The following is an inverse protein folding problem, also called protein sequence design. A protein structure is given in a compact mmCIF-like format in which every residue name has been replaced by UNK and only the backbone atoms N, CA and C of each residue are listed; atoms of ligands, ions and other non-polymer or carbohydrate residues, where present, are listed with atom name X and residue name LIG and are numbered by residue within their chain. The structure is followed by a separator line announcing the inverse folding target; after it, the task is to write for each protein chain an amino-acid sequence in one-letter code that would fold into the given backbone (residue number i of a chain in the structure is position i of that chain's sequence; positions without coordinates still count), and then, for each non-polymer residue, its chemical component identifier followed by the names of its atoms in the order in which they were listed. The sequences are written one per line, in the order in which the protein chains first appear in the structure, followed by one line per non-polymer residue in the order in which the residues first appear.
data_IF_378866113156
#
_entry.id   IF_378866113156
#
_cell.length_a   1.000
_cell.length_b   1.000
_cell.length_c   1.000
_cell.angle_alpha   90.00
_cell.angle_beta   90.00
_cell.angle_gamma   90.00
#
_symmetry.space_group_name_H-M   'P 1'
#
loop_
_entity.id
_entity.type
_entity.pdbx_description
1 polymer ?
#
# COMPACT_ATOMS: atom_id res chain seq x y z
N UNK A 1 -50.22 41.02 -9.43
CA UNK A 1 -49.71 42.59 -9.19
C UNK A 1 -48.20 42.16 -9.86
N UNK A 2 -47.32 42.66 -10.83
CA UNK A 2 -47.15 44.01 -11.04
C UNK A 2 -45.63 44.37 -10.54
N UNK A 3 -44.91 44.82 -11.29
CA UNK A 3 -44.00 44.58 -13.20
C UNK A 3 -42.87 45.52 -12.54
N UNK A 4 -42.52 44.65 -13.65
CA UNK A 4 -41.65 45.74 -15.14
C UNK A 4 -41.03 46.88 -15.10
N UNK A 5 -39.42 46.39 -15.23
CA UNK A 5 -38.68 48.03 -15.20
C UNK A 5 -37.56 47.51 -16.10
N UNK A 6 -37.69 47.43 -17.75
CA UNK A 6 -36.33 47.46 -18.34
C UNK A 6 -35.43 48.55 -18.75
N UNK A 7 -34.44 49.06 -18.89
CA UNK A 7 -34.08 50.52 -19.49
C UNK A 7 -32.80 50.35 -19.49
N UNK A 8 -32.26 50.28 -21.49
CA UNK A 8 -31.07 49.76 -22.12
C UNK A 8 -30.75 51.65 -22.62
N UNK A 9 -29.84 51.83 -22.48
CA UNK A 9 -29.06 53.03 -23.04
C UNK A 9 -27.93 52.67 -23.73
N UNK A 10 -27.75 53.16 -24.81
CA UNK A 10 -27.05 52.88 -25.84
C UNK A 10 -25.87 53.89 -25.72
N UNK A 11 -24.47 53.78 -26.85
CA UNK A 11 -23.74 54.90 -27.45
C UNK A 11 -22.49 55.19 -27.09
N UNK A 12 -21.49 55.16 -27.46
CA UNK A 12 -20.53 56.24 -27.40
C UNK A 12 -18.65 55.33 -28.23
N UNK A 13 -18.47 55.65 -29.42
CA UNK A 13 -18.00 55.12 -29.64
C UNK A 13 -16.42 56.34 -29.86
N UNK A 14 -15.25 55.72 -30.15
CA UNK A 14 -14.08 56.47 -30.21
C UNK A 14 -13.34 56.13 -30.70
N UNK A 15 -12.75 55.93 -31.60
CA UNK A 15 -11.84 55.24 -32.47
C UNK A 15 -10.32 56.08 -32.18
N UNK A 16 -9.56 55.49 -31.20
CA UNK A 16 -7.89 56.18 -31.63
C UNK A 16 -6.71 55.19 -32.46
N UNK A 17 -6.23 54.94 -32.91
CA UNK A 17 -5.16 54.50 -34.07
C UNK A 17 -3.85 54.99 -32.96
N UNK A 18 -3.78 53.86 -32.25
CA UNK A 18 -1.66 54.06 -31.88
C UNK A 18 -1.41 52.90 -32.46
N UNK A 19 -0.42 52.88 -32.96
CA UNK A 19 0.37 51.81 -33.76
C UNK A 19 1.41 51.01 -33.02
N UNK A 20 1.46 50.12 -33.74
CA UNK A 20 1.89 48.48 -33.31
C UNK A 20 3.40 48.76 -33.27
N UNK A 21 3.84 48.49 -32.15
CA UNK A 21 5.09 48.19 -31.95
C UNK A 21 4.95 46.97 -31.36
N UNK A 22 5.37 45.75 -31.77
CA UNK A 22 5.35 44.00 -31.32
C UNK A 22 6.06 44.59 -30.22
N UNK A 23 6.43 44.06 -28.79
CA UNK A 23 7.20 43.37 -28.35
C UNK A 23 7.92 41.85 -28.74
N UNK A 24 8.91 41.30 -29.02
CA UNK A 24 9.55 40.01 -29.18
C UNK A 24 8.55 39.36 -28.23
N UNK A 25 8.02 37.52 -28.90
CA UNK A 25 7.77 37.40 -28.31
C UNK A 25 8.89 36.19 -27.38
N UNK A 26 8.58 36.29 -26.25
CA UNK A 26 9.21 35.01 -24.96
C UNK A 26 8.37 34.25 -25.34
N UNK A 27 9.13 33.00 -25.70
CA UNK A 27 8.34 31.73 -25.89
C UNK A 27 8.52 30.93 -24.72
N UNK A 28 6.91 31.26 -23.56
CA UNK A 28 7.67 30.23 -22.57
C UNK A 28 7.04 28.93 -23.31
N UNK A 29 7.77 28.25 -23.48
CA UNK A 29 8.12 26.88 -23.54
C UNK A 29 8.39 25.82 -22.28
N UNK A 30 7.66 25.38 -21.87
CA UNK A 30 7.29 24.98 -20.12
C UNK A 30 8.86 24.22 -20.36
N UNK A 31 8.79 24.03 -19.40
CA UNK A 31 10.84 24.27 -18.98
C UNK A 31 10.55 22.11 -19.51
N UNK A 32 11.43 21.70 -20.42
CA UNK A 32 11.41 19.96 -21.02
C UNK A 32 12.32 19.84 -18.90
N UNK A 33 11.73 18.94 -18.52
CA UNK A 33 12.28 18.52 -17.99
C UNK A 33 13.40 16.94 -17.73
N UNK A 34 14.54 17.03 -17.95
CA UNK A 34 15.24 16.25 -18.99
C UNK A 34 15.21 14.85 -17.82
N UNK A 35 14.44 13.47 -18.34
CA UNK A 35 14.71 12.61 -17.55
C UNK A 35 15.58 12.25 -17.16
N UNK A 36 16.64 12.42 -17.77
CA UNK A 36 17.79 11.59 -17.27
C UNK A 36 18.35 12.21 -15.93
N UNK A 37 17.98 13.61 -15.89
CA UNK A 37 18.56 14.49 -14.00
C UNK A 37 17.36 13.50 -12.99
N UNK A 38 16.19 13.26 -13.12
CA UNK A 38 15.21 13.26 -12.64
C UNK A 38 15.46 11.39 -11.58
N UNK A 39 15.96 10.45 -12.90
CA UNK A 39 16.62 8.88 -12.66
C UNK A 39 17.89 9.34 -11.65
N UNK A 40 18.71 10.48 -11.74
CA UNK A 40 19.83 10.37 -11.03
C UNK A 40 19.72 11.36 -9.07
N UNK A 41 18.79 11.66 -9.20
CA UNK A 41 17.82 12.38 -8.20
C UNK A 41 17.57 11.43 -7.42
N UNK A 42 17.08 10.16 -7.75
CA UNK A 42 15.89 9.46 -7.34
C UNK A 42 17.13 8.09 -6.72
N UNK A 43 17.94 7.65 -7.24
CA UNK A 43 19.04 7.05 -6.98
C UNK A 43 20.19 8.26 -5.63
N UNK A 44 20.50 9.19 -6.21
CA UNK A 44 21.21 10.05 -5.26
C UNK A 44 20.56 10.08 -3.81
N UNK A 45 19.29 10.21 -3.61
CA UNK A 45 18.37 10.52 -2.49
C UNK A 45 18.38 9.21 -1.76
N UNK A 46 17.92 8.31 -2.33
CA UNK A 46 17.77 6.86 -1.55
C UNK A 46 18.89 5.74 -1.90
N UNK A 47 19.97 5.91 -2.19
CA UNK A 47 20.78 5.03 -2.31
C UNK A 47 21.04 3.91 -3.29
N UNK A 48 19.75 4.05 -4.65
CA UNK A 48 19.52 3.13 -5.53
C UNK A 48 17.97 3.34 -6.06
N UNK A 49 17.38 2.20 -6.58
CA UNK A 49 16.19 2.71 -7.58
C UNK A 49 15.37 1.87 -6.68
N UNK A 50 13.83 2.57 -5.99
CA UNK A 50 12.86 2.46 -5.44
C UNK A 50 11.89 1.37 -6.10
N UNK A 51 11.72 0.59 -5.08
CA UNK A 51 11.00 -0.43 -5.94
C UNK A 51 8.81 0.33 -5.95
N UNK A 52 8.85 0.07 -7.10
CA UNK A 52 7.37 0.17 -7.44
C UNK A 52 6.34 -0.49 -6.45
N UNK A 53 6.73 -1.67 -6.12
CA UNK A 53 5.78 -1.98 -5.02
C UNK A 53 5.82 -1.67 -3.55
N UNK A 54 6.50 -0.05 -3.38
CA UNK A 54 6.24 0.22 -1.87
C UNK A 54 5.06 0.86 -2.10
N UNK A 55 4.47 1.39 -3.74
CA UNK A 55 3.09 1.81 -3.42
C UNK A 55 1.81 0.52 -3.79
N UNK A 56 1.39 0.02 -2.48
CA UNK A 56 0.20 -0.65 -2.19
C UNK A 56 -0.53 -0.43 -1.01
N UNK A 57 -1.71 -1.16 -1.34
CA UNK A 57 -2.35 -0.75 -0.16
C UNK A 57 -3.40 -2.17 0.17
N UNK A 58 -4.15 -1.98 1.45
CA UNK A 58 -4.77 -3.34 1.34
C UNK A 58 -6.06 -3.01 1.36
N UNK A 59 -7.26 -4.17 0.61
CA UNK A 59 -8.82 -3.97 0.82
C UNK A 59 -8.91 -4.06 2.07
N UNK A 60 -10.57 -3.54 2.13
CA UNK A 60 -11.05 -3.42 3.62
C UNK A 60 -11.63 -5.04 3.88
N UNK A 61 -12.44 -5.18 2.62
CA UNK A 61 -12.93 -6.84 2.10
C UNK A 61 -13.79 -7.28 3.13
N UNK A 62 -14.80 -6.26 3.84
CA UNK A 62 -15.54 -6.80 5.01
C UNK A 62 -16.82 -7.81 4.20
N UNK A 63 -17.14 -7.91 2.93
CA UNK A 63 -18.26 -8.44 2.12
C UNK A 63 -17.96 -8.10 0.78
N UNK A 64 -18.76 -8.32 -0.08
CA UNK A 64 -19.82 -7.84 -1.53
C UNK A 64 -19.78 -7.02 -1.68
N UNK A 65 -19.64 -6.06 -0.69
CA UNK A 65 -20.29 -4.21 -0.96
C UNK A 65 -19.28 -3.64 -1.13
N UNK A 66 -17.80 -4.03 -0.92
CA UNK A 66 -16.77 -3.50 -0.72
C UNK A 66 -16.62 -2.15 -2.22
N UNK A 67 -16.51 -1.45 -1.83
CA UNK A 67 -15.86 -0.52 -2.95
C UNK A 67 -15.21 -0.06 -3.85
N UNK A 68 -14.60 -1.33 -4.32
CA UNK A 68 -13.37 -1.47 -4.61
C UNK A 68 -13.78 -2.77 -5.99
N UNK A 69 -14.53 -3.36 -5.12
CA UNK A 69 -15.13 -4.18 -6.43
C UNK A 69 -16.55 -3.55 -6.92
N UNK A 70 -17.07 -3.01 -6.03
CA UNK A 70 -18.98 -2.54 -6.78
C UNK A 70 -18.04 -0.57 -7.97
N UNK A 71 -17.05 -0.47 -7.53
CA UNK A 71 -17.01 0.91 -8.34
C UNK A 71 -16.05 0.91 -8.99
N UNK A 72 -15.98 0.39 -10.33
CA UNK A 72 -15.73 0.86 -12.07
C UNK A 72 -14.65 2.76 -11.50
N UNK A 73 -15.14 3.22 -10.67
CA UNK A 73 -14.23 4.40 -10.94
C UNK A 73 -13.24 4.42 -9.49
N UNK A 74 -13.40 3.98 -8.40
CA UNK A 74 -12.41 3.56 -7.54
C UNK A 74 -11.60 2.64 -8.29
N UNK A 75 -11.83 1.53 -9.08
CA UNK A 75 -10.49 1.01 -9.55
C UNK A 75 -9.74 1.58 -10.52
N UNK A 76 -10.63 2.64 -11.50
CA UNK A 76 -9.82 3.65 -12.00
C UNK A 76 -8.75 4.70 -11.29
N UNK A 77 -9.40 5.12 -9.87
CA UNK A 77 -9.05 5.62 -9.29
C UNK A 77 -7.33 5.10 -8.86
N UNK A 78 -7.61 3.78 -7.85
CA UNK A 78 -6.06 3.00 -7.65
C UNK A 78 -5.07 2.73 -9.00
N UNK A 79 -5.54 2.82 -10.37
CA UNK A 79 -4.78 2.53 -11.31
C UNK A 79 -3.89 4.00 -11.55
N UNK A 80 -4.64 5.59 -11.52
CA UNK A 80 -4.30 6.89 -11.68
C UNK A 80 -3.45 7.09 -10.59
N UNK A 81 -3.37 6.32 -9.29
CA UNK A 81 -2.50 6.63 -8.11
C UNK A 81 -1.06 5.67 -8.29
N UNK A 82 -0.84 4.95 -9.65
CA UNK A 82 -0.27 3.66 -9.84
C UNK A 82 -0.20 2.49 -8.87
N UNK A 83 -1.06 2.20 -7.88
CA UNK A 83 -1.26 1.13 -6.99
C UNK A 83 -0.31 0.10 -7.57
N UNK A 84 0.72 -0.56 -6.82
CA UNK A 84 1.20 -1.87 -7.91
C UNK A 84 0.99 -3.40 -7.40
N UNK A 85 0.85 -3.33 -5.87
CA UNK A 85 0.03 -3.93 -5.24
C UNK A 85 -0.78 -4.13 -4.25
N UNK A 86 -1.91 -4.86 -3.98
CA UNK A 86 -2.69 -5.40 -3.24
C UNK A 86 -3.11 -6.16 -2.32
N UNK A 87 -3.03 -5.84 -1.35
CA UNK A 87 -3.52 -6.77 -0.17
C UNK A 87 -4.57 -6.93 0.12
N UNK A 88 -5.35 -8.93 -0.31
CA UNK A 88 -6.35 -9.06 -0.10
C UNK A 88 -6.74 -9.91 1.39
N UNK A 89 -7.51 -9.46 2.55
CA UNK A 89 -7.86 -10.22 3.29
C UNK A 89 -8.84 -11.37 2.95
N UNK A 90 -8.54 -12.78 3.69
CA UNK A 90 -9.11 -13.58 3.51
C UNK A 90 -10.09 -13.35 5.22
N UNK A 91 -11.16 -13.96 4.96
CA UNK A 91 -11.82 -13.92 5.92
C UNK A 91 -13.35 -14.82 5.85
N UNK A 92 -13.06 -15.51 7.53
CA UNK A 92 -14.38 -16.83 7.42
C UNK A 92 -15.99 -16.43 6.93
N UNK A 93 -15.70 -14.94 6.59
CA UNK A 93 -17.41 -14.73 6.37
C UNK A 93 -17.77 -14.76 4.99
N UNK A 94 -16.71 -14.41 4.37
CA UNK A 94 -16.78 -14.03 2.89
C UNK A 94 -16.45 -15.77 1.91
N UNK A 95 -17.97 -15.30 0.86
CA UNK A 95 -17.88 -16.44 0.53
C UNK A 95 -16.62 -16.74 -1.03
N UNK A 96 -16.57 -18.00 -1.38
CA UNK A 96 -15.56 -17.96 -2.52
C UNK A 96 -15.56 -17.11 -3.53
N UNK A 97 -17.07 -16.72 -4.03
CA UNK A 97 -17.30 -15.77 -4.67
C UNK A 97 -17.10 -14.41 -4.74
N UNK A 98 -17.14 -13.75 -3.52
CA UNK A 98 -16.18 -12.60 -3.30
C UNK A 98 -14.86 -12.13 -3.16
N UNK A 99 -14.47 -13.83 -2.80
CA UNK A 99 -12.62 -13.82 -3.09
C UNK A 99 -12.19 -13.61 -4.59
N UNK A 100 -13.28 -14.71 -5.55
CA UNK A 100 -12.57 -14.42 -6.49
C UNK A 100 -12.91 -12.95 -7.65
N UNK A 101 -14.11 -12.84 -7.03
CA UNK A 101 -14.46 -11.10 -7.18
C UNK A 101 -13.29 -10.25 -7.03
N UNK A 102 -12.79 -9.87 -5.64
CA UNK A 102 -11.64 -9.33 -5.47
C UNK A 102 -10.32 -9.76 -6.03
N UNK A 103 -9.55 -10.55 -6.48
CA UNK A 103 -8.93 -11.51 -6.88
C UNK A 103 -9.08 -10.69 -8.76
N UNK A 104 -10.17 -10.70 -9.32
CA UNK A 104 -10.70 -10.26 -10.24
C UNK A 104 -10.49 -8.23 -10.46
N UNK A 105 -10.96 -7.51 -9.25
CA UNK A 105 -11.12 -6.23 -9.15
C UNK A 105 -9.22 -5.96 -8.88
N UNK A 106 -8.21 -6.50 -8.26
CA UNK A 106 -7.41 -6.33 -8.36
C UNK A 106 -6.07 -6.74 -10.23
N UNK A 107 -6.84 -7.72 -10.62
CA UNK A 107 -6.22 -8.25 -11.64
C UNK A 107 -6.34 -6.58 -12.63
N UNK A 108 -7.74 -6.24 -12.44
CA UNK A 108 -8.13 -5.31 -13.69
C UNK A 108 -7.69 -4.15 -13.59
N UNK A 109 -6.86 -3.79 -11.91
CA UNK A 109 -6.09 -2.85 -11.74
C UNK A 109 -4.81 -2.53 -12.42
N UNK A 110 -4.03 -4.01 -12.34
CA UNK A 110 -3.17 -4.20 -13.08
C UNK A 110 -1.54 -4.31 -12.19
N UNK A 111 -2.61 -4.78 -10.63
CA UNK A 111 -1.60 -4.73 -9.61
C UNK A 111 -1.35 -6.38 -8.99
N UNK A 112 -0.36 -6.11 -8.45
CA UNK A 112 0.25 -7.16 -7.82
C UNK A 112 -1.11 -8.21 -7.09
N UNK A 113 -1.03 -9.41 -6.66
CA UNK A 113 -2.33 -9.85 -5.45
C UNK A 113 -1.37 -10.25 -4.23
N UNK A 114 -1.12 -9.58 -3.09
CA UNK A 114 -0.58 -10.67 -1.64
C UNK A 114 -1.91 -10.83 -1.85
N UNK A 115 -2.19 -12.61 -1.08
CA UNK A 115 -3.34 -13.38 -1.03
C UNK A 115 -3.15 -13.32 1.15
N UNK A 116 -3.91 -13.26 1.80
CA UNK A 116 -3.77 -13.86 3.14
C UNK A 116 -4.31 -14.68 3.32
N UNK A 117 -3.88 -16.13 3.96
CA UNK A 117 -4.14 -17.34 4.03
C UNK A 117 -4.35 -17.60 5.46
N UNK A 118 -4.98 -18.35 5.20
CA UNK A 118 -5.24 -19.01 7.12
C UNK A 118 -3.85 -19.62 7.71
N UNK A 119 -4.08 -19.38 9.20
CA UNK A 119 -2.66 -19.26 9.47
C UNK A 119 -2.54 -20.38 11.00
N UNK A 120 -1.64 -20.18 11.90
CA UNK A 120 -1.84 -21.66 12.61
C UNK A 120 -3.05 -21.50 13.94
N UNK A 121 -3.77 -20.06 13.71
CA UNK A 121 -4.97 -19.98 14.56
C UNK A 121 -6.00 -20.86 14.08
N UNK A 122 -6.16 -21.13 12.99
CA UNK A 122 -7.16 -21.49 11.92
C UNK A 122 -7.75 -22.93 11.97
N UNK A 123 -8.36 -23.71 11.91
CA UNK A 123 -9.04 -24.71 11.48
C UNK A 123 -9.09 -25.16 10.11
N UNK A 124 -8.84 -25.73 9.48
CA UNK A 124 -8.84 -26.62 8.31
C UNK A 124 -8.21 -26.06 7.31
N UNK A 125 -7.01 -25.31 7.76
CA UNK A 125 -6.03 -24.42 7.26
C UNK A 125 -5.76 -24.74 5.74
N UNK A 126 -5.69 -26.06 5.36
CA UNK A 126 -4.67 -26.80 4.16
C UNK A 126 -5.47 -27.19 3.39
N UNK A 127 -6.91 -27.22 3.24
CA UNK A 127 -7.77 -27.17 2.26
C UNK A 127 -8.77 -25.56 2.50
N UNK A 128 -8.87 -24.94 2.94
CA UNK A 128 -9.14 -23.75 2.84
C UNK A 128 -8.61 -23.01 2.02
N UNK A 129 -6.90 -23.03 2.50
CA UNK A 129 -5.76 -22.44 1.27
C UNK A 129 -5.40 -23.12 0.00
N UNK A 130 -5.77 -24.36 -0.35
CA UNK A 130 -5.29 -25.39 -1.07
C UNK A 130 -6.75 -24.96 -2.19
N UNK A 131 -7.96 -24.42 -1.84
CA UNK A 131 -9.15 -23.93 -2.32
C UNK A 131 -9.05 -22.49 -3.01
N UNK A 132 -8.56 -22.01 -2.21
CA UNK A 132 -8.45 -20.11 -2.12
C UNK A 132 -7.02 -20.13 -3.72
N UNK A 133 -5.70 -21.00 -3.51
CA UNK A 133 -4.73 -20.69 -4.23
C UNK A 133 -5.34 -21.62 -5.51
N UNK A 134 -6.11 -22.36 -5.73
CA UNK A 134 -6.82 -22.71 -6.72
C UNK A 134 -7.36 -21.85 -7.60
N UNK A 135 -8.78 -21.08 -7.07
CA UNK A 135 -8.68 -20.01 -7.15
C UNK A 135 -7.98 -18.65 -7.95
N UNK A 136 -6.75 -17.98 -7.27
CA UNK A 136 -5.95 -17.26 -7.49
C UNK A 136 -5.69 -17.88 -8.46
N UNK A 137 -5.16 -18.89 -9.27
CA UNK A 137 -4.57 -19.58 -10.63
C UNK A 137 -5.08 -20.00 -11.42
N UNK A 138 -6.64 -20.14 -11.20
CA UNK A 138 -7.60 -19.85 -12.29
C UNK A 138 -7.85 -18.14 -12.77
N UNK A 139 -7.56 -17.28 -11.70
CA UNK A 139 -7.65 -15.83 -11.80
C UNK A 139 -6.55 -15.26 -12.71
N UNK A 140 -5.41 -15.36 -11.75
CA UNK A 140 -4.43 -14.71 -12.21
C UNK A 140 -3.56 -15.88 -13.14
N UNK A 141 -3.48 -16.74 -13.57
CA UNK A 141 -2.62 -17.74 -14.33
C UNK A 141 -1.27 -17.83 -14.05
N UNK A 142 -0.47 -17.62 -15.25
CA UNK A 142 0.83 -17.10 -15.05
C UNK A 142 1.58 -16.21 -14.19
N UNK A 143 0.83 -15.28 -14.12
CA UNK A 143 1.17 -13.82 -13.35
C UNK A 143 1.49 -14.70 -11.73
N UNK A 144 2.76 -14.16 -10.95
CA UNK A 144 2.86 -14.57 -9.98
C UNK A 144 2.08 -13.65 -8.54
N UNK A 145 1.83 -14.66 -7.97
CA UNK A 145 0.87 -13.71 -6.61
C UNK A 145 1.81 -14.22 -5.42
N UNK A 146 1.56 -13.49 -4.40
CA UNK A 146 2.11 -13.56 -3.29
C UNK A 146 1.11 -13.98 -1.85
N UNK A 147 1.72 -15.28 -1.21
CA UNK A 147 0.72 -15.80 -0.06
C UNK A 147 1.07 -15.50 0.77
N UNK A 148 0.57 -14.52 2.13
CA UNK A 148 0.82 -14.07 3.64
C UNK A 148 0.79 -15.46 4.38
N UNK A 149 1.34 -16.16 5.14
CA UNK A 149 0.34 -17.28 6.07
C UNK A 149 0.49 -16.77 7.00
N UNK A 150 -1.21 -16.81 7.65
CA UNK A 150 -1.72 -15.90 8.85
C UNK A 150 -1.65 -14.21 8.53
N UNK A 151 -2.27 -14.02 9.77
CA UNK A 151 -2.31 -12.52 10.03
C UNK A 151 -2.73 -12.27 11.31
N UNK A 152 -1.32 -11.41 12.02
CA UNK A 152 -1.16 -11.12 13.13
C UNK A 152 -1.20 -11.93 14.63
N UNK A 153 -1.17 -13.49 13.86
CA UNK A 153 -1.10 -14.66 14.48
C UNK A 153 -0.47 -14.58 16.16
N UNK A 154 0.47 -14.21 16.36
CA UNK A 154 0.95 -12.61 17.49
C UNK A 154 0.23 -11.86 18.72
N UNK A 155 -0.64 -11.91 18.26
CA UNK A 155 -1.82 -11.40 18.90
C UNK A 155 -2.71 -12.21 19.76
N UNK A 156 -2.81 -12.90 18.64
CA UNK A 156 -3.77 -14.07 18.79
C UNK A 156 -3.20 -15.28 20.12
N UNK A 157 -2.06 -14.40 20.91
CA UNK A 157 -0.99 -15.53 21.59
C UNK A 157 -0.84 -17.11 20.97
N UNK A 158 -0.54 -17.03 19.62
CA UNK A 158 0.16 -18.35 18.61
C UNK A 158 1.83 -17.72 19.14
N UNK A 159 2.46 -18.19 19.85
CA UNK A 159 3.91 -18.25 19.80
C UNK A 159 4.67 -18.72 18.45
N UNK A 160 6.06 -18.63 18.23
CA UNK A 160 6.58 -18.33 17.14
C UNK A 160 6.94 -19.95 17.14
N UNK A 161 6.90 -20.81 17.84
CA UNK A 161 6.84 -22.59 17.56
C UNK A 161 5.70 -23.09 16.93
N UNK A 162 4.44 -22.71 17.47
CA UNK A 162 3.14 -23.24 16.67
C UNK A 162 2.90 -22.60 15.64
N UNK A 163 3.64 -21.62 15.40
CA UNK A 163 3.21 -20.90 13.92
C UNK A 163 4.66 -21.61 12.93
N UNK A 164 5.63 -21.91 13.43
CA UNK A 164 6.36 -22.68 12.27
C UNK A 164 6.09 -23.75 12.41
N UNK A 165 5.53 -24.83 13.42
CA UNK A 165 5.19 -25.89 13.10
C UNK A 165 3.99 -26.19 12.02
N UNK A 166 3.15 -25.52 11.89
CA UNK A 166 2.17 -25.39 11.06
C UNK A 166 2.48 -24.85 10.01
N UNK A 167 3.51 -23.67 9.89
CA UNK A 167 4.22 -23.32 8.55
C UNK A 167 5.10 -24.62 7.67
N UNK A 168 5.54 -25.08 8.32
CA UNK A 168 6.45 -26.35 8.40
C UNK A 168 5.47 -27.43 7.78
N UNK A 169 4.28 -27.65 7.98
CA UNK A 169 3.52 -28.54 7.81
C UNK A 169 2.70 -28.46 6.52
N UNK A 170 2.18 -27.43 6.51
CA UNK A 170 1.22 -26.69 5.47
C UNK A 170 1.88 -25.85 4.07
N UNK A 171 2.94 -24.94 4.52
CA UNK A 171 3.30 -24.33 3.10
C UNK A 171 3.98 -25.07 2.09
N UNK A 172 4.74 -26.23 2.22
CA UNK A 172 5.53 -27.03 1.16
C UNK A 172 4.48 -28.02 0.49
N UNK A 173 2.90 -27.86 1.03
CA UNK A 173 1.85 -28.56 0.30
C UNK A 173 1.35 -27.81 -0.81
N UNK A 174 1.15 -26.15 -0.18
CA UNK A 174 0.33 -25.16 -0.73
C UNK A 174 1.40 -24.53 -1.98
N UNK A 175 2.98 -24.75 -1.50
CA UNK A 175 3.96 -24.60 -2.72
C UNK A 175 3.93 -25.37 -4.24
N UNK A 176 2.82 -26.10 -3.73
CA UNK A 176 3.08 -27.66 -5.15
C UNK A 176 2.14 -27.22 -6.01
N UNK A 177 1.09 -26.30 -5.29
CA UNK A 177 -0.09 -25.91 -6.50
C UNK A 177 -0.16 -24.58 -6.36
N UNK A 178 0.79 -23.72 -5.73
CA UNK A 178 0.71 -22.27 -6.30
C UNK A 178 1.87 -22.21 -7.08
N UNK A 179 1.45 -21.68 -8.54
CA UNK A 179 1.57 -21.26 -9.86
C UNK A 179 2.64 -19.96 -9.99
N UNK A 180 3.62 -19.87 -9.44
CA UNK A 180 4.37 -19.17 -9.58
C UNK A 180 4.53 -18.02 -8.29
N UNK A 181 3.70 -19.11 -7.23
CA UNK A 181 3.55 -18.49 -5.63
C UNK A 181 5.22 -17.98 -4.91
N UNK A 182 4.74 -16.86 -4.33
CA UNK A 182 5.80 -16.22 -3.68
C UNK A 182 4.98 -17.00 -1.93
N UNK A 183 5.65 -17.24 -1.25
CA UNK A 183 5.26 -17.13 0.33
C UNK A 183 6.25 -16.82 1.70
N UNK A 184 4.98 -15.77 2.40
CA UNK A 184 5.57 -14.96 2.84
C UNK A 184 5.38 -15.01 4.70
N UNK A 185 6.29 -14.39 5.14
CA UNK A 185 5.68 -14.61 6.65
C UNK A 185 7.03 -14.29 7.80
N UNK A 186 6.65 -13.53 9.17
CA UNK A 186 5.78 -14.39 10.20
C UNK A 186 4.56 -13.13 10.30
N UNK A 187 4.23 -12.25 9.37
CA UNK A 187 2.80 -11.44 9.71
C UNK A 187 2.77 -11.41 10.98
N UNK A 188 4.03 -10.26 11.64
CA UNK A 188 3.39 -10.40 13.08
C UNK A 188 2.64 -8.92 13.25
N UNK A 189 1.82 -8.56 14.01
CA UNK A 189 1.79 -6.91 14.47
C UNK A 189 2.51 -6.09 14.24
N UNK A 190 3.66 -6.62 14.45
CA UNK A 190 5.13 -5.15 14.41
C UNK A 190 5.77 -6.32 14.56
N UNK A 191 7.62 -5.60 14.39
CA UNK A 191 8.61 -5.90 14.46
C UNK A 191 8.85 -6.60 15.65
N UNK A 192 9.06 -8.01 16.00
CA UNK A 192 9.62 -8.54 17.01
C UNK A 192 10.70 -9.09 16.49
N UNK A 193 12.03 -8.78 17.03
CA UNK A 193 13.19 -9.64 17.03
C UNK A 193 13.49 -11.14 16.68
N UNK A 194 12.83 -11.42 18.65
CA UNK A 194 12.96 -12.67 19.09
C UNK A 194 11.89 -13.49 17.93
N UNK A 195 10.86 -13.82 17.72
CA UNK A 195 9.78 -14.21 16.46
C UNK A 195 10.19 -14.32 15.60
N UNK A 196 11.24 -13.23 14.83
CA UNK A 196 11.81 -13.05 13.23
C UNK A 196 12.97 -14.46 13.44
N UNK A 197 13.66 -14.13 14.62
CA UNK A 197 14.55 -14.92 14.80
C UNK A 197 14.20 -16.45 14.46
N UNK A 198 13.31 -16.93 15.54
CA UNK A 198 13.15 -17.58 15.78
C UNK A 198 12.34 -19.01 14.61
N UNK A 199 11.89 -18.21 13.97
CA UNK A 199 10.72 -18.63 12.71
C UNK A 199 12.26 -18.84 11.74
N UNK A 200 12.99 -18.28 11.49
CA UNK A 200 14.12 -18.49 10.49
C UNK A 200 15.06 -19.87 10.86
N UNK A 201 14.86 -19.20 11.99
CA UNK A 201 15.91 -20.84 12.82
C UNK A 201 15.50 -22.13 12.54
N UNK A 202 13.86 -22.31 12.43
CA UNK A 202 12.73 -23.38 12.19
C UNK A 202 12.10 -23.59 11.20
N UNK A 203 12.12 -22.25 10.37
CA UNK A 203 11.25 -22.82 9.15
C UNK A 203 12.05 -23.74 7.99
N UNK A 204 11.11 -24.44 7.44
CA UNK A 204 11.14 -25.30 6.36
C UNK A 204 10.05 -25.42 5.19
N UNK A 205 10.22 -24.84 4.27
CA UNK A 205 11.12 -24.44 3.52
C UNK A 205 11.09 -22.53 3.90
N UNK A 206 12.35 -22.04 4.01
CA UNK A 206 12.20 -20.56 4.33
C UNK A 206 11.01 -20.03 3.77
N UNK A 207 10.82 -18.32 4.45
CA UNK A 207 9.86 -17.64 3.16
C UNK A 207 10.75 -17.02 2.05
N UNK A 208 9.74 -17.22 1.27
CA UNK A 208 10.11 -16.48 0.17
C UNK A 208 10.78 -14.39 0.10
N UNK A 209 10.15 -13.70 1.10
CA UNK A 209 10.11 -13.02 1.54
C UNK A 209 9.72 -13.01 3.34
N UNK A 210 10.16 -11.84 4.38
CA UNK A 210 9.83 -11.66 5.31
C UNK A 210 9.07 -10.56 5.89
N UNK A 211 7.97 -10.44 6.11
CA UNK A 211 7.20 -9.43 6.25
C UNK A 211 6.45 -9.63 7.62
N UNK A 212 5.77 -7.92 8.83
CA UNK A 212 5.15 -7.60 9.46
C UNK A 212 4.42 -6.31 9.07
N UNK A 213 3.65 -5.87 10.48
CA UNK A 213 3.26 -4.50 9.83
C UNK A 213 3.51 -3.70 10.83
N UNK A 214 3.45 -1.98 10.87
CA UNK A 214 4.01 -1.35 11.24
C UNK A 214 3.00 -0.10 11.65
N UNK A 215 2.67 0.50 12.97
CA UNK A 215 2.08 1.11 13.51
C UNK A 215 2.13 1.96 14.30
N UNK A 216 3.42 3.21 14.34
CA UNK A 216 4.23 3.97 15.18
C UNK A 216 4.07 4.52 16.28
N UNK A 217 2.27 5.17 16.14
CA UNK A 217 1.60 5.84 17.06
C UNK A 217 -0.01 5.48 17.50
N UNK A 218 -0.37 6.18 18.23
CA UNK A 218 -1.34 5.94 19.08
C UNK A 218 -2.48 7.61 18.90
N UNK A 219 -4.18 6.84 18.87
CA UNK A 219 -4.38 8.53 18.36
C UNK A 219 -4.51 9.03 19.33
N UNK A 220 -4.41 9.16 20.57
CA UNK A 220 -4.15 9.81 21.73
C UNK A 220 -2.44 10.55 21.93
N UNK A 221 -1.50 10.47 21.03
CA UNK A 221 -0.36 11.11 21.09
C UNK A 221 -0.47 12.13 20.32
N UNK A 222 0.93 13.13 20.57
CA UNK A 222 0.71 14.24 19.92
C UNK A 222 1.27 14.04 18.29
N UNK A 223 0.54 14.84 17.11
CA UNK A 223 1.56 14.73 16.05
C UNK A 223 3.00 14.83 15.90
N UNK A 224 3.47 15.56 16.59
CA UNK A 224 5.09 15.04 16.70
C UNK A 224 5.63 14.43 16.81
N UNK A 225 4.70 13.45 18.31
CA UNK A 225 5.45 12.37 18.80
C UNK A 225 5.43 11.07 17.33
N UNK A 226 4.15 11.21 17.15
CA UNK A 226 3.71 10.26 16.18
C UNK A 226 4.34 10.18 14.80
N UNK A 227 5.37 11.61 14.38
CA UNK A 227 5.98 11.43 13.54
C UNK A 227 7.35 10.99 13.72
N UNK A 228 7.99 11.51 14.86
CA UNK A 228 8.85 11.38 15.28
C UNK A 228 9.00 9.56 15.59
N UNK A 229 8.20 9.16 15.75
CA UNK A 229 7.89 7.34 15.67
C UNK A 229 8.26 7.09 14.72
N UNK A 230 8.02 7.32 13.66
CA UNK A 230 8.56 6.77 11.88
C UNK A 230 9.90 6.02 12.11
N UNK A 231 10.73 6.96 12.64
CA UNK A 231 12.05 6.66 12.62
C UNK A 231 12.70 5.13 13.14
N UNK A 232 11.47 4.67 14.43
CA UNK A 232 11.70 3.45 14.49
C UNK A 232 11.77 2.48 13.71
N UNK A 233 11.34 2.41 12.40
CA UNK A 233 11.07 1.44 11.16
C UNK A 233 12.31 1.40 10.45
N UNK A 234 13.19 2.50 10.65
CA UNK A 234 14.61 2.46 9.99
C UNK A 234 15.48 1.61 11.40
N UNK A 235 15.23 1.51 12.44
CA UNK A 235 15.71 0.40 13.66
C UNK A 235 14.93 -0.97 13.24
N UNK A 236 13.84 -1.53 13.08
CA UNK A 236 13.48 -2.21 12.90
C UNK A 236 13.63 -3.51 11.51
N UNK A 237 13.90 -2.56 10.79
CA UNK A 237 14.14 -3.23 9.26
C UNK A 237 16.09 -3.06 9.45
N UNK A 238 16.91 -2.61 10.03
CA UNK A 238 18.23 -2.61 10.61
C UNK A 238 18.19 -3.90 10.97
N UNK A 239 17.42 -4.25 11.95
CA UNK A 239 17.29 -5.34 13.14
C UNK A 239 17.01 -6.49 12.10
N UNK A 240 16.05 -6.52 11.48
CA UNK A 240 15.27 -7.74 10.65
C UNK A 240 16.93 -8.18 9.57
N UNK A 241 17.23 -6.88 9.46
CA UNK A 241 18.29 -7.44 7.77
C UNK A 241 19.45 -8.14 8.85
N UNK A 242 19.53 -7.88 9.78
CA UNK A 242 20.82 -8.51 10.49
C UNK A 242 20.22 -9.86 11.08
N UNK A 243 19.58 -10.31 11.59
CA UNK A 243 19.03 -11.40 11.63
C UNK A 243 18.64 -12.43 10.43
N UNK A 244 18.55 -11.92 9.47
CA UNK A 244 18.31 -12.85 8.53
C UNK A 244 19.45 -12.99 7.96
N UNK A 245 20.59 -12.03 7.75
CA UNK A 245 22.21 -12.38 7.70
C UNK A 245 23.15 -13.19 8.54
N UNK A 246 22.82 -13.04 9.87
CA UNK A 246 22.89 -13.96 10.59
C UNK A 246 22.44 -15.52 10.69
N UNK A 247 21.17 -15.77 10.12
CA UNK A 247 20.26 -17.18 9.98
C UNK A 247 20.38 -17.84 8.75
N UNK A 248 20.53 -17.09 8.01
CA UNK A 248 20.10 -17.12 6.24
C UNK A 248 20.96 -17.06 5.67
N UNK A 249 21.91 -16.34 6.20
CA UNK A 249 23.06 -15.90 5.39
C UNK A 249 23.18 -14.78 4.26
N UNK A 250 21.81 -13.91 4.04
CA UNK A 250 21.80 -13.25 3.21
C UNK A 250 20.49 -12.42 3.65
N UNK A 251 20.24 -11.27 3.00
CA UNK A 251 18.84 -10.89 3.58
C UNK A 251 17.90 -10.94 2.30
N UNK A 252 16.52 -11.73 2.71
CA UNK A 252 15.04 -11.50 2.07
C UNK A 252 14.95 -10.63 1.94
N UNK A 253 14.04 -10.20 0.65
CA UNK A 253 13.17 -9.06 0.59
C UNK A 253 12.17 -8.98 1.59
N UNK A 254 12.22 -7.76 2.03
CA UNK A 254 11.22 -7.16 3.31
C UNK A 254 9.82 -6.82 3.03
N UNK A 255 9.00 -7.09 3.38
CA UNK A 255 7.39 -6.56 3.08
C UNK A 255 6.80 -5.62 4.47
N UNK A 256 6.39 -4.62 4.46
CA UNK A 256 5.66 -4.18 5.45
C UNK A 256 4.27 -4.29 4.82
N UNK A 257 3.55 -5.49 5.24
CA UNK A 257 1.99 -5.41 4.64
C UNK A 257 0.83 -4.79 5.09
N UNK A 258 1.09 -4.23 6.12
CA UNK A 258 -0.01 -3.19 6.41
C UNK A 258 1.15 -2.02 7.72
N UNK A 259 0.61 -0.80 7.35
CA UNK A 259 0.99 0.27 7.74
C UNK A 259 0.43 1.09 8.15
N UNK A 260 -0.44 2.28 8.66
CA UNK A 260 -0.86 3.68 8.98
C UNK A 260 -0.02 4.58 10.24
N UNK A 261 -0.71 5.30 10.69
CA UNK A 261 -0.14 6.42 11.81
C UNK A 261 -0.57 5.50 13.17
N UNK A 262 -1.94 4.89 13.23
CA UNK A 262 -2.21 4.30 14.48
C UNK A 262 -3.13 3.06 14.36
N UNK A 263 -2.97 2.11 14.72
CA UNK A 263 -4.11 0.79 14.80
C UNK A 263 -5.69 1.18 15.69
N UNK A 264 -5.84 2.34 16.19
CA UNK A 264 -6.97 2.65 17.22
C UNK A 264 -7.04 3.88 16.38
N UNK A 265 -6.66 4.74 15.22
CA UNK A 265 -7.27 5.80 14.74
C UNK A 265 -8.83 6.07 14.58
N UNK A 266 -9.15 6.90 15.20
CA UNK A 266 -10.73 7.61 14.85
C UNK A 266 -10.82 8.53 13.94
N UNK A 267 -11.83 8.79 13.51
CA UNK A 267 -12.72 9.80 13.13
C UNK A 267 -12.18 11.23 14.56
N UNK A 268 -12.03 12.58 14.17
CA UNK A 268 -12.06 13.64 14.97
C UNK A 268 -11.07 13.64 15.79
N UNK A 269 -10.28 12.68 15.80
CA UNK A 269 -8.44 12.08 16.45
C UNK A 269 -7.56 13.67 16.04
N UNK A 270 -7.82 14.62 15.58
CA UNK A 270 -7.05 15.50 15.29
C UNK A 270 -6.04 15.36 14.46
N UNK A 271 -5.89 14.06 13.58
CA UNK A 271 -4.89 13.88 12.73
C UNK A 271 -5.34 13.22 11.50
N UNK A 272 -6.20 12.22 11.38
CA UNK A 272 -7.10 11.63 10.27
C UNK A 272 -7.57 12.89 9.36
N UNK A 273 -8.39 13.52 9.92
CA UNK A 273 -9.10 14.79 9.70
C UNK A 273 -8.00 16.27 9.61
N UNK A 274 -6.77 15.83 9.42
CA UNK A 274 -5.97 17.05 9.77
C UNK A 274 -4.79 16.45 8.36
N UNK A 275 -5.38 17.33 7.08
CA UNK A 275 -5.02 17.15 5.93
C UNK A 275 -2.97 17.45 6.07
N UNK A 276 -2.90 18.16 6.56
CA UNK A 276 -1.26 18.56 6.80
C UNK A 276 -0.38 17.50 7.63
N UNK A 277 -1.09 17.07 8.94
CA UNK A 277 -0.10 15.88 9.01
C UNK A 277 -0.21 14.68 8.60
N UNK A 278 -1.59 14.17 7.58
CA UNK A 278 -1.71 12.99 6.72
C UNK A 278 -0.78 13.35 6.09
N UNK A 279 -0.52 14.38 5.48
CA UNK A 279 0.76 14.53 3.93
C UNK A 279 1.99 14.36 4.56
N UNK A 280 2.08 14.74 5.74
CA UNK A 280 3.72 15.05 6.13
C UNK A 280 4.12 13.75 6.65
N UNK A 281 3.17 12.92 7.36
CA UNK A 281 3.00 11.80 7.87
C UNK A 281 3.26 10.55 6.79
N UNK A 282 2.21 10.80 6.00
CA UNK A 282 3.00 9.91 5.04
C UNK A 282 3.68 9.98 3.80
N UNK A 283 4.20 11.23 2.92
CA UNK A 283 5.71 11.54 2.98
C UNK A 283 6.79 11.17 3.64
N UNK A 284 6.62 10.83 4.84
CA UNK A 284 8.09 10.74 5.84
C UNK A 284 8.08 9.18 5.70
N UNK A 285 6.89 8.66 5.81
CA UNK A 285 6.79 7.00 6.21
C UNK A 285 7.23 6.42 4.94
N UNK A 286 6.49 6.63 3.52
CA UNK A 286 7.27 6.13 2.06
C UNK A 286 8.68 6.58 1.94
N UNK A 287 9.34 7.84 2.79
CA UNK A 287 11.02 8.00 2.30
C UNK A 287 11.61 7.15 3.54
N UNK A 288 10.83 7.03 4.52
CA UNK A 288 11.65 5.99 5.27
C UNK A 288 11.74 4.58 4.69
N UNK A 289 10.80 4.25 4.34
CA UNK A 289 10.58 2.88 3.65
C UNK A 289 11.37 2.91 2.28
N UNK A 290 11.40 4.31 1.23
CA UNK A 290 12.48 4.21 0.23
C UNK A 290 13.79 3.68 0.76
N UNK A 291 13.93 4.67 1.42
CA UNK A 291 15.67 4.60 1.76
C UNK A 291 15.81 3.62 2.35
N UNK A 292 15.24 2.87 3.51
CA UNK A 292 15.60 1.80 3.38
C UNK A 292 15.51 0.22 2.96
N UNK A 293 15.11 1.06 1.53
CA UNK A 293 15.00 -0.08 0.69
C UNK A 293 13.87 -1.45 0.71
N UNK A 294 13.06 -1.09 1.18
CA UNK A 294 11.72 -2.15 1.16
C UNK A 294 10.90 -3.02 0.05
N UNK A 295 11.11 -3.09 -0.28
CA UNK A 295 10.79 -4.69 -1.20
C UNK A 295 9.10 -4.13 -1.62
N UNK A 296 8.39 -4.63 -0.61
CA UNK A 296 6.95 -4.10 -0.88
C UNK A 296 6.49 -3.50 0.07
N UNK A 297 4.98 -2.81 0.29
CA UNK A 297 4.27 -1.94 1.44
C UNK A 297 3.19 -1.55 1.28
N UNK A 298 2.56 -1.80 1.79
CA UNK A 298 0.80 -1.72 1.36
C UNK A 298 0.24 -1.07 2.95
N UNK A 299 -0.37 0.30 2.22
CA UNK A 299 -1.38 1.44 3.38
C UNK A 299 -2.33 0.69 3.71
N UNK A 300 -2.90 0.80 5.08
CA UNK A 300 -3.72 -0.32 5.23
C UNK A 300 -5.03 1.34 5.28
N UNK A 301 -5.83 1.48 5.26
CA UNK A 301 -6.71 0.58 4.02
C UNK A 301 -6.83 1.61 2.30
N UNK A 302 -7.55 1.05 1.43
CA UNK A 302 -7.98 1.90 0.55
C UNK A 302 -9.04 2.61 0.55
N UNK A 303 -10.29 1.73 1.00
CA UNK A 303 -11.34 2.19 1.20
C UNK A 303 -12.21 1.74 1.88
N UNK A 304 -13.45 2.06 2.34
CA UNK A 304 -14.43 1.68 3.28
C UNK A 304 -13.66 1.47 5.08
N UNK A 305 -12.91 2.55 5.27
CA UNK A 305 -12.28 2.72 6.44
C UNK A 305 -11.65 4.05 6.58
N UNK A 306 -11.96 4.24 8.09
CA UNK A 306 -10.95 5.43 8.91
C UNK A 306 -9.87 6.30 7.80
N UNK A 307 -9.15 4.65 7.97
CA UNK A 307 -8.10 5.61 6.85
C UNK A 307 -7.33 5.46 5.23
N UNK A 308 -8.88 5.73 4.76
CA UNK A 308 -9.36 5.06 3.30
C UNK A 308 -8.59 6.38 2.63
N UNK A 309 -7.39 5.86 1.31
CA UNK A 309 -7.34 7.06 0.49
C UNK A 309 -8.18 7.39 -0.37
N UNK A 310 -9.31 6.31 -0.68
CA UNK A 310 -10.09 7.11 -1.46
C UNK A 310 -11.79 6.99 -0.85
N UNK A 311 -12.35 8.12 -0.65
CA UNK A 311 -13.52 8.52 0.05
C UNK A 311 -14.85 7.90 -0.72
N UNK A 312 -15.96 7.68 -0.06
CA UNK A 312 -17.18 7.32 -0.39
C UNK A 312 -17.64 7.76 -2.12
N UNK A 313 -17.25 9.46 -2.10
CA UNK A 313 -17.74 10.19 -3.69
C UNK A 313 -16.60 10.13 -4.42
N UNK A 314 -15.65 9.08 -3.87
CA UNK A 314 -14.65 8.89 -5.28
C UNK A 314 -13.30 9.77 -4.81
N UNK A 315 -13.31 10.83 -4.38
CA UNK A 315 -12.58 11.82 -4.45
C UNK A 315 -11.02 11.26 -3.09
N UNK A 316 -9.60 11.58 -3.50
CA UNK A 316 -8.41 10.88 -2.98
C UNK A 316 -9.04 11.89 -1.14
N UNK A 317 -7.96 11.10 -0.14
CA UNK A 317 -7.76 12.06 0.97
C UNK A 317 -6.54 12.50 0.61
N UNK A 318 -5.71 13.37 1.91
CA UNK A 318 -4.33 13.63 1.88
C UNK A 318 -3.55 12.70 1.69
N UNK A 319 -3.66 11.45 2.29
CA UNK A 319 -2.98 10.44 2.19
C UNK A 319 -2.73 9.68 0.44
N UNK A 320 -3.65 9.54 0.05
CA UNK A 320 -4.29 9.49 -1.32
C UNK A 320 -3.35 10.01 -2.51
N UNK A 321 -3.72 11.59 -2.30
CA UNK A 321 -2.52 12.49 -2.90
C UNK A 321 -1.41 12.22 -2.61
N UNK A 322 -0.93 12.22 -1.28
CA UNK A 322 0.45 12.26 -1.46
C UNK A 322 0.60 10.90 -1.87
N UNK A 323 0.12 9.50 -1.81
CA UNK A 323 0.74 8.29 -2.73
C UNK A 323 0.60 8.52 -3.83
N UNK A 324 -0.19 9.51 -4.63
CA UNK A 324 0.05 9.60 -6.37
C UNK A 324 1.10 10.01 -6.68
N UNK A 325 1.20 11.40 -5.79
CA UNK A 325 2.70 12.36 -5.81
C UNK A 325 4.34 11.55 -6.12
N UNK A 326 3.82 11.10 -4.77
CA UNK A 326 5.78 10.00 -4.62
C UNK A 326 5.42 9.27 -5.17
N UNK A 327 4.23 8.37 -6.08
CA UNK A 327 4.83 7.32 -7.47
C UNK A 327 5.46 8.35 -7.76
N UNK A 328 5.24 9.28 -8.63
CA UNK A 328 5.70 10.07 -9.92
C UNK A 328 6.70 10.47 -9.50
N UNK A 329 7.17 11.14 -8.30
CA UNK A 329 8.29 11.59 -7.94
C UNK A 329 9.49 10.67 -8.01
N UNK A 330 8.94 9.10 -7.11
CA UNK A 330 10.21 8.18 -6.69
C UNK A 330 10.10 7.41 -7.68
N UNK A 331 9.59 7.42 -8.91
CA UNK A 331 9.34 5.84 -9.89
C UNK A 331 9.36 6.52 -11.19
N UNK A 332 8.63 7.89 -11.67
CA UNK A 332 9.04 8.04 -12.99
C UNK A 332 10.05 9.18 -13.54
N UNK A 333 10.64 9.89 -12.06
CA UNK A 333 12.05 10.49 -12.06
C UNK A 333 12.74 9.33 -12.51
N UNK A 334 12.89 8.46 -12.88
CA UNK A 334 13.79 7.73 -12.74
C UNK A 334 13.97 6.91 -14.21
#
# INVERSE_FOLDING_TARGET
MLSLGILALLLGFVSRLVSNKTPAGIANHPPTVDPSQDATNSIQKYGGPVSPLLFGTNLRLENSNDQVLQSAQTRQQLQHMHIRIIRMPVRPTLSNETEIQAAQAIKSIGAYALVVLRGAADDNVLADDTRLIQDMNSVFGSTGVYYEYGNEEDLLGINVRRYTDSWNAIVPQLKRIARNGQFIGPVNFQYEQAYLTAFLQHARPLPDEVSWHEYTCDNSWSNDLCLARIDHWTSHITAARKVMENIVGKSLPIMITEWNYAPNAQQHDGKIDNNSFMSTWTTRALDTLAANRVFASMQFACTNSVYAFIRDDGTLTAQGEVMKTLYQDMIHSG
#
